data_IF_317225788920
#
_entry.id   IF_317225788920
#
_cell.length_a   1.000
_cell.length_b   1.000
_cell.length_c   1.000
_cell.angle_alpha   90.00
_cell.angle_beta   90.00
_cell.angle_gamma   90.00
#
_symmetry.space_group_name_H-M   'P 1'
#
loop_
_entity.id
_entity.type
_entity.pdbx_description
1 polymer ?
#
# COMPACT_ATOMS: atom_id res chain seq x y z
N UNK A 1 -2.97 -5.48 -6.37
CA UNK A 1 -3.90 -5.45 -4.79
C UNK A 1 -3.15 -4.48 -4.51
N UNK A 2 -4.12 -2.57 -4.17
CA UNK A 2 -3.79 -2.02 -3.42
C UNK A 2 -2.83 -2.07 -2.53
N UNK A 3 -1.81 -1.22 -1.43
CA UNK A 3 -1.59 -1.83 -0.30
C UNK A 3 -1.21 -0.38 0.42
N UNK A 4 -0.45 -0.22 1.89
CA UNK A 4 -0.10 0.83 2.49
C UNK A 4 1.19 0.33 3.64
N UNK A 5 1.92 1.45 3.27
CA UNK A 5 2.60 1.02 4.85
C UNK A 5 2.82 2.13 5.59
N UNK A 6 3.23 2.11 7.05
CA UNK A 6 2.98 3.33 8.16
C UNK A 6 4.20 3.87 8.44
N UNK A 7 4.23 4.84 7.97
CA UNK A 7 6.09 5.65 8.12
C UNK A 7 5.91 5.48 9.81
N UNK A 8 7.07 5.18 10.78
CA UNK A 8 7.43 5.50 12.24
C UNK A 8 7.51 6.35 12.35
N UNK A 9 8.66 6.59 11.32
CA UNK A 9 9.55 7.61 11.66
C UNK A 9 9.37 9.42 12.19
N UNK A 10 7.95 9.41 12.22
CA UNK A 10 7.48 11.18 13.03
C UNK A 10 7.05 10.99 13.86
N UNK A 11 6.44 9.70 13.78
CA UNK A 11 5.39 8.99 14.85
C UNK A 11 5.54 9.41 16.76
N UNK A 12 4.94 10.04 17.27
CA UNK A 12 5.37 10.16 18.73
C UNK A 12 5.90 8.78 19.32
N UNK A 13 6.70 8.64 20.16
CA UNK A 13 6.88 7.41 20.85
C UNK A 13 6.07 6.86 21.83
N UNK A 14 5.16 8.20 21.86
CA UNK A 14 4.11 7.30 22.87
C UNK A 14 2.93 6.66 22.10
N UNK A 15 2.55 7.00 20.91
CA UNK A 15 1.83 6.68 20.38
C UNK A 15 1.65 5.55 19.15
N UNK A 16 3.41 4.92 19.29
CA UNK A 16 3.88 4.03 18.09
C UNK A 16 3.05 2.95 18.13
N UNK A 17 3.24 2.07 19.79
CA UNK A 17 2.54 1.26 20.14
C UNK A 17 1.26 0.69 19.83
N UNK A 18 0.28 2.19 19.81
CA UNK A 18 -1.25 1.77 19.47
C UNK A 18 -1.30 1.44 17.67
N UNK A 19 -0.23 2.24 17.59
CA UNK A 19 -0.34 2.18 15.91
C UNK A 19 0.33 1.16 15.39
N UNK A 20 1.26 0.31 15.58
CA UNK A 20 1.94 -0.15 15.41
C UNK A 20 0.78 -1.78 15.56
N UNK A 21 -0.32 -2.03 16.82
CA UNK A 21 -1.02 -3.12 17.07
C UNK A 21 -2.32 -2.88 15.83
N UNK A 22 -2.84 -1.85 15.91
CA UNK A 22 -3.52 -1.52 14.84
C UNK A 22 -3.26 -1.89 13.69
N UNK A 23 -2.13 -1.39 12.95
CA UNK A 23 -1.52 -1.96 11.64
C UNK A 23 -1.99 -3.18 11.59
N UNK A 24 -1.27 -4.06 12.20
CA UNK A 24 -1.08 -5.81 12.27
C UNK A 24 -2.85 -6.32 12.35
N UNK A 25 -3.12 -5.45 13.31
CA UNK A 25 -4.62 -5.79 13.44
C UNK A 25 -5.48 -5.73 12.74
N UNK A 26 -5.36 -4.41 11.66
CA UNK A 26 -5.86 -4.13 10.19
C UNK A 26 -5.36 -5.15 9.25
N UNK A 27 -4.44 -5.39 9.40
CA UNK A 27 -3.60 -6.56 7.70
C UNK A 27 -2.96 -5.23 7.12
N UNK A 28 -2.30 -4.22 7.56
CA UNK A 28 -1.72 -3.40 6.53
C UNK A 28 -0.34 -4.26 6.43
N UNK A 29 0.00 -3.70 4.76
CA UNK A 29 1.23 -4.77 4.50
C UNK A 29 2.47 -4.15 4.96
N UNK A 30 2.64 -2.79 5.47
CA UNK A 30 4.18 -3.14 5.87
C UNK A 30 4.60 -1.68 7.41
N UNK A 31 5.13 -1.84 7.41
CA UNK A 31 5.91 -0.43 8.44
C UNK A 31 7.36 0.01 7.85
N UNK A 32 7.34 1.38 8.06
CA UNK A 32 8.67 2.19 7.69
C UNK A 32 9.07 2.43 8.57
N UNK A 33 10.76 2.52 8.94
CA UNK A 33 11.16 3.16 10.03
C UNK A 33 12.52 3.36 9.71
N UNK A 34 13.07 4.54 10.37
CA UNK A 34 14.91 4.28 10.13
C UNK A 34 15.95 3.32 11.22
N UNK A 35 15.36 3.07 12.56
CA UNK A 35 15.49 2.09 13.24
C UNK A 35 15.36 0.76 13.23
N UNK A 36 16.71 -0.09 12.88
CA UNK A 36 16.74 -1.20 13.06
C UNK A 36 15.95 -1.80 14.09
N UNK A 37 16.51 -1.59 15.31
CA UNK A 37 15.80 -2.06 16.11
C UNK A 37 14.31 -2.18 16.24
N UNK A 38 13.51 -1.33 15.91
CA UNK A 38 12.47 -0.94 15.82
C UNK A 38 11.50 -2.40 15.58
N UNK A 39 12.23 -2.05 14.15
CA UNK A 39 11.59 -3.00 12.87
C UNK A 39 11.71 -4.74 13.37
N UNK A 40 12.59 -5.29 14.26
CA UNK A 40 13.06 -6.40 14.82
C UNK A 40 12.24 -6.79 15.77
N UNK A 41 11.45 -6.01 16.41
CA UNK A 41 10.17 -5.96 17.68
C UNK A 41 9.03 -6.02 16.88
N UNK A 42 8.41 -6.16 15.50
CA UNK A 42 7.47 -6.56 14.64
C UNK A 42 7.47 -7.94 14.45
N UNK A 43 5.97 -7.98 14.47
CA UNK A 43 5.68 -9.56 14.06
C UNK A 43 6.36 -9.72 12.18
N UNK A 44 6.00 -11.23 12.13
CA UNK A 44 6.44 -11.74 10.94
C UNK A 44 5.60 -11.46 10.08
N UNK A 45 4.26 -10.99 10.38
CA UNK A 45 2.86 -10.75 9.62
C UNK A 45 2.66 -9.56 9.17
N UNK A 46 4.01 -9.06 9.28
CA UNK A 46 4.00 -7.38 8.80
C UNK A 46 5.39 -7.05 8.06
N UNK A 47 5.60 -6.66 6.77
CA UNK A 47 6.57 -5.97 5.95
C UNK A 47 7.55 -5.38 6.46
N UNK A 48 8.52 -5.43 7.36
CA UNK A 48 9.60 -4.68 8.09
C UNK A 48 10.32 -3.84 6.66
N UNK A 49 10.28 -2.47 6.70
CA UNK A 49 10.95 -1.49 5.36
C UNK A 49 11.52 -0.54 6.23
N UNK A 50 13.09 -0.53 6.33
CA UNK A 50 14.07 0.26 6.52
C UNK A 50 14.32 1.38 5.76
N UNK A 51 14.25 2.15 6.12
CA UNK A 51 15.11 3.33 5.19
C UNK A 51 16.12 4.04 6.20
N UNK A 52 17.08 3.25 5.89
CA UNK A 52 18.34 3.69 6.24
C UNK A 52 19.19 5.06 6.63
N UNK A 53 19.29 5.43 7.86
CA UNK A 53 19.81 6.86 8.23
C UNK A 53 21.12 6.54 7.85
N UNK A 54 21.97 7.72 7.62
CA UNK A 54 23.42 7.85 7.39
C UNK A 54 24.42 6.93 7.88
N UNK A 55 25.16 5.84 7.37
CA UNK A 55 25.93 4.93 8.23
C UNK A 55 25.33 3.94 8.76
N UNK A 56 24.03 3.51 9.17
CA UNK A 56 23.24 2.44 9.45
C UNK A 56 23.31 1.34 8.27
N UNK A 57 24.39 0.51 8.62
CA UNK A 57 23.81 -1.02 7.65
C UNK A 57 22.48 -1.87 8.08
N UNK A 58 21.84 -2.60 7.38
CA UNK A 58 20.52 -3.39 7.90
C UNK A 58 21.29 -4.86 7.99
N UNK A 59 20.85 -5.48 9.15
CA UNK A 59 20.95 -7.12 9.29
C UNK A 59 19.43 -7.33 8.86
N UNK A 60 20.09 -8.56 7.60
CA UNK A 60 19.15 -9.09 7.37
C UNK A 60 17.93 -9.63 7.81
N UNK A 61 18.19 -9.87 8.82
CA UNK A 61 17.06 -10.84 10.59
C UNK A 61 16.65 -9.74 10.53
N UNK A 62 16.52 -8.37 10.62
CA UNK A 62 15.63 -7.21 11.18
C UNK A 62 14.81 -6.68 9.75
N UNK A 63 15.04 -6.59 8.95
CA UNK A 63 14.17 -5.91 7.28
C UNK A 63 14.21 -6.70 6.72
N UNK A 64 12.86 -6.84 5.73
CA UNK A 64 12.85 -7.84 5.11
C UNK A 64 12.91 -6.71 3.47
N UNK A 65 12.52 -5.09 3.46
CA UNK A 65 12.90 -4.42 1.84
C UNK A 65 14.09 -3.06 2.99
N UNK A 66 15.09 -2.78 2.06
CA UNK A 66 15.52 -1.57 2.27
C UNK A 66 15.18 -0.70 0.88
N UNK A 67 15.04 0.42 1.57
CA UNK A 67 14.44 1.61 0.91
C UNK A 67 15.72 2.75 0.74
N UNK A 68 16.20 2.68 -0.27
CA UNK A 68 17.14 4.14 -0.05
C UNK A 68 16.96 5.48 -1.12
N UNK A 69 17.01 6.83 0.02
CA UNK A 69 17.51 7.80 -0.51
C UNK A 69 17.97 8.02 -1.97
N UNK A 70 17.30 8.12 -2.90
CA UNK A 70 18.00 8.75 -4.58
C UNK A 70 17.75 9.66 -5.02
N UNK A 71 19.08 10.55 -5.46
CA UNK A 71 19.17 12.04 -6.03
C UNK A 71 19.93 12.10 -7.11
N UNK A 72 20.19 10.89 -8.11
CA UNK A 72 20.81 10.27 -9.22
C UNK A 72 20.67 8.83 -9.17
N UNK A 73 20.62 8.84 -10.93
CA UNK A 73 20.59 7.29 -11.57
C UNK A 73 21.53 6.37 -11.14
N UNK A 74 23.10 6.91 -11.32
CA UNK A 74 23.90 6.13 -10.54
C UNK A 74 22.95 5.50 -9.40
N UNK A 75 22.71 6.12 -8.37
CA UNK A 75 22.06 5.44 -7.34
C UNK A 75 20.74 3.94 -7.88
N UNK A 76 20.16 4.31 -8.72
CA UNK A 76 19.32 3.94 -9.28
C UNK A 76 19.50 2.43 -10.19
N UNK A 77 20.86 2.64 -10.78
CA UNK A 77 21.40 1.76 -11.65
C UNK A 77 21.94 0.90 -10.45
N UNK A 78 23.00 1.21 -9.20
CA UNK A 78 23.11 0.05 -8.47
C UNK A 78 22.09 -0.59 -7.00
N UNK A 79 20.83 -0.33 -7.30
CA UNK A 79 19.72 -0.55 -6.56
C UNK A 79 19.21 -1.74 -7.50
N UNK A 80 19.32 -1.53 -8.66
CA UNK A 80 18.49 -2.42 -9.99
C UNK A 80 19.46 -3.35 -9.38
N UNK A 81 21.10 -3.78 -9.63
CA UNK A 81 21.79 -5.01 -9.52
C UNK A 81 21.62 -5.49 -8.19
N UNK A 82 21.37 -5.04 -7.29
CA UNK A 82 20.81 -5.49 -5.89
C UNK A 82 19.45 -5.68 -5.46
N UNK A 83 18.66 -5.38 -6.36
CA UNK A 83 17.32 -5.45 -6.15
C UNK A 83 16.60 -5.21 -4.98
N UNK A 84 16.89 -3.61 -4.62
CA UNK A 84 16.72 -2.40 -4.43
C UNK A 84 15.47 -1.98 -4.30
N UNK A 85 15.23 -0.78 -3.42
CA UNK A 85 14.34 -0.03 -3.73
C UNK A 85 14.40 1.55 -3.36
N UNK A 86 14.13 2.55 -4.27
CA UNK A 86 14.18 3.67 -3.87
C UNK A 86 13.39 4.51 -3.26
N UNK A 87 14.04 5.55 -2.63
CA UNK A 87 13.04 6.54 -1.76
C UNK A 87 13.32 8.12 -3.04
N UNK A 88 12.44 8.77 -3.83
CA UNK A 88 12.57 10.12 -4.57
C UNK A 88 12.06 10.83 -3.96
N UNK A 89 12.20 12.28 -3.70
CA UNK A 89 11.78 13.29 -3.39
C UNK A 89 11.82 14.63 -4.29
N UNK A 90 10.26 14.47 -5.08
CA UNK A 90 9.79 15.12 -6.00
C UNK A 90 9.71 16.34 -6.40
N UNK A 91 10.84 17.53 -6.17
CA UNK A 91 10.55 18.54 -6.04
C UNK A 91 10.53 19.71 -7.15
N UNK A 92 11.00 18.92 -8.17
CA UNK A 92 11.47 19.73 -9.82
C UNK A 92 11.36 18.36 -10.89
N UNK A 93 11.86 19.06 -12.11
CA UNK A 93 11.52 18.40 -13.10
C UNK A 93 13.18 16.90 -13.24
N UNK A 94 14.23 17.59 -12.59
CA UNK A 94 15.46 16.51 -13.02
C UNK A 94 14.65 15.52 -11.71
N UNK A 95 14.49 15.76 -10.88
CA UNK A 95 13.90 14.42 -9.54
C UNK A 95 12.77 13.61 -10.34
N UNK A 96 11.57 14.37 -10.97
CA UNK A 96 10.70 13.78 -11.52
C UNK A 96 11.02 12.52 -12.67
N UNK A 97 11.92 13.12 -13.87
CA UNK A 97 12.45 12.27 -14.19
C UNK A 97 13.16 10.81 -13.56
N UNK A 98 13.60 11.50 -12.62
CA UNK A 98 14.88 9.89 -11.56
C UNK A 98 13.12 9.71 -10.91
N UNK A 99 12.30 9.94 -10.74
CA UNK A 99 11.38 8.85 -10.45
C UNK A 99 10.69 8.18 -11.35
N UNK A 100 10.81 8.53 -12.21
CA UNK A 100 10.18 7.59 -13.79
C UNK A 100 11.40 6.90 -14.01
N UNK A 101 12.50 6.45 -14.15
CA UNK A 101 13.45 5.95 -14.14
C UNK A 101 13.42 4.78 -12.74
N UNK A 102 13.29 5.29 -11.83
CA UNK A 102 13.32 4.27 -10.82
C UNK A 102 12.49 3.94 -10.71
N UNK A 103 10.87 4.04 -11.00
CA UNK A 103 9.58 3.43 -11.42
C UNK A 103 9.58 2.02 -12.30
N UNK A 104 10.58 2.30 -13.20
CA UNK A 104 10.80 1.52 -14.37
C UNK A 104 11.54 0.70 -14.55
N UNK A 105 12.20 1.22 -13.12
CA UNK A 105 13.49 0.07 -12.96
C UNK A 105 13.83 -0.81 -11.72
N UNK A 106 12.96 -0.86 -10.62
CA UNK A 106 13.00 -1.17 -9.41
C UNK A 106 11.76 -1.82 -9.19
N UNK A 107 12.20 -2.83 -8.35
CA UNK A 107 11.07 -3.40 -7.81
C UNK A 107 9.66 -2.62 -6.91
N UNK A 108 10.64 -1.53 -6.06
CA UNK A 108 9.54 -0.12 -5.21
C UNK A 108 9.89 1.00 -5.49
N UNK A 109 9.50 1.87 -5.42
CA UNK A 109 9.86 3.18 -5.48
C UNK A 109 8.88 3.51 -5.01
N UNK A 110 9.23 4.16 -3.94
CA UNK A 110 8.63 5.66 -2.96
C UNK A 110 9.18 6.86 -3.64
N UNK A 111 7.97 7.42 -3.59
CA UNK A 111 7.74 8.89 -4.17
C UNK A 111 7.44 9.84 -2.65
N UNK A 112 7.83 11.30 -2.54
CA UNK A 112 6.99 12.30 -2.14
C UNK A 112 6.86 13.71 -2.64
N UNK A 113 5.77 14.23 -3.01
CA UNK A 113 6.03 15.10 -3.73
C UNK A 113 5.94 16.75 -3.21
N UNK A 114 6.77 17.54 -3.49
CA UNK A 114 6.73 18.98 -2.63
C UNK A 114 5.06 19.75 -3.68
N UNK A 115 4.71 19.15 -4.67
CA UNK A 115 3.74 19.82 -5.66
C UNK A 115 2.14 18.83 -5.36
N UNK A 116 1.44 19.84 -4.47
CA UNK A 116 0.14 19.00 -4.42
C UNK A 116 -0.83 18.74 -5.54
N UNK A 117 -0.89 19.09 -6.50
CA UNK A 117 -1.48 19.34 -8.08
C UNK A 117 -2.12 17.36 -8.02
N UNK A 118 -1.12 17.25 -7.93
CA UNK A 118 -0.91 15.66 -8.01
C UNK A 118 -0.61 15.36 -9.51
N UNK A 119 -0.15 16.22 -10.47
CA UNK A 119 -0.12 16.26 -12.05
C UNK A 119 1.76 15.39 -12.12
N UNK A 120 2.29 15.63 -11.24
CA UNK A 120 3.76 15.16 -10.93
C UNK A 120 3.39 13.29 -10.60
N UNK A 121 2.98 13.09 -9.83
CA UNK A 121 2.08 11.84 -9.61
C UNK A 121 1.73 10.95 -11.47
N UNK A 122 0.86 11.80 -11.80
CA UNK A 122 0.33 11.35 -12.93
C UNK A 122 0.96 11.05 -13.54
N UNK A 123 2.13 11.76 -14.10
CA UNK A 123 3.75 11.34 -14.93
C UNK A 123 4.40 10.86 -14.46
N UNK A 124 4.49 10.36 -13.40
CA UNK A 124 5.22 9.07 -12.89
C UNK A 124 4.31 7.90 -12.84
N UNK A 125 2.77 7.76 -12.72
CA UNK A 125 2.80 6.75 -12.66
C UNK A 125 2.49 6.18 -14.53
N UNK A 126 2.21 7.06 -15.72
CA UNK A 126 2.15 7.05 -16.69
C UNK A 126 3.69 6.42 -17.06
N UNK A 127 4.89 6.68 -16.63
CA UNK A 127 5.92 6.31 -17.09
C UNK A 127 6.02 4.87 -16.81
N UNK A 128 4.97 4.31 -15.64
CA UNK A 128 4.76 3.21 -15.06
C UNK A 128 4.07 1.88 -15.51
N UNK A 129 3.74 2.52 -16.68
CA UNK A 129 2.23 2.13 -17.35
C UNK A 129 2.63 0.52 -18.09
N UNK A 130 3.61 0.03 -17.98
CA UNK A 130 4.50 -1.19 -18.24
C UNK A 130 5.71 -1.86 -17.61
N UNK A 131 5.71 -1.31 -16.69
CA UNK A 131 6.66 -1.58 -15.50
C UNK A 131 5.93 -2.55 -14.29
N UNK A 132 6.63 -4.04 -13.99
CA UNK A 132 6.26 -4.92 -12.84
C UNK A 132 6.19 -3.80 -11.61
N UNK A 133 7.17 -2.98 -11.18
CA UNK A 133 7.47 -2.19 -10.22
C UNK A 133 6.33 -1.88 -9.72
N UNK A 134 6.20 -1.33 -8.52
CA UNK A 134 5.29 -0.73 -7.20
C UNK A 134 5.61 0.33 -6.97
N UNK A 135 5.19 0.98 -7.54
CA UNK A 135 4.85 2.55 -6.72
C UNK A 135 4.41 2.98 -5.35
N UNK A 136 5.24 3.79 -4.33
CA UNK A 136 4.06 3.54 -3.21
C UNK A 136 4.35 5.78 -3.20
N UNK A 137 3.53 5.55 -2.59
CA UNK A 137 3.21 7.44 -2.45
C UNK A 137 3.05 7.80 -1.51
N UNK A 138 4.00 8.46 -0.69
CA UNK A 138 4.01 9.34 0.37
C UNK A 138 2.38 10.30 0.64
N UNK A 139 2.10 10.56 1.64
CA UNK A 139 0.63 11.01 1.99
C UNK A 139 0.85 11.60 3.25
N UNK A 140 0.31 12.96 3.26
CA UNK A 140 -0.07 13.62 5.03
C UNK A 140 -1.16 13.05 5.60
N UNK A 141 -2.16 12.61 4.88
CA UNK A 141 -3.45 12.08 5.72
C UNK A 141 -4.16 11.26 5.18
N UNK A 142 -5.44 10.89 5.40
CA UNK A 142 -6.53 9.33 5.21
C UNK A 142 -7.08 10.26 3.82
N UNK A 143 -7.75 11.41 3.96
CA UNK A 143 -8.20 12.11 2.49
C UNK A 143 -7.29 12.21 1.87
N UNK A 144 -6.00 12.20 1.66
CA UNK A 144 -5.24 12.34 0.51
C UNK A 144 -4.76 11.03 -0.26
N UNK A 145 -4.39 10.31 1.38
CA UNK A 145 -4.66 8.32 0.61
C UNK A 145 -6.20 8.30 -0.49
N UNK A 146 -6.93 9.21 -0.19
CA UNK A 146 -7.80 8.66 -1.11
C UNK A 146 -8.05 8.48 -2.31
N UNK A 147 -7.49 9.83 -2.17
CA UNK A 147 -7.44 10.81 -3.56
C UNK A 147 -6.67 10.09 -4.61
N UNK A 148 -5.27 9.75 -3.65
CA UNK A 148 -3.68 8.97 -4.47
C UNK A 148 -4.16 8.02 -5.03
N UNK A 149 -5.29 6.68 -4.31
CA UNK A 149 -5.29 6.06 -4.65
C UNK A 149 -6.23 5.76 -6.13
N UNK A 150 -6.94 6.97 -6.45
CA UNK A 150 -7.91 7.05 -7.36
C UNK A 150 -7.59 7.69 -8.78
N UNK A 151 -6.50 7.90 -8.72
CA UNK A 151 -5.18 9.69 -9.38
C UNK A 151 -5.11 8.30 -10.90
N UNK A 152 -5.80 8.77 -12.58
CA UNK A 152 -5.86 7.78 -13.18
C UNK A 152 -6.84 6.68 -13.81
N UNK A 153 -7.45 6.65 -12.67
CA UNK A 153 -8.75 5.09 -12.16
C UNK A 153 -7.49 3.91 -11.99
N UNK A 154 -6.04 4.28 -11.94
CA UNK A 154 -5.13 3.33 -11.98
C UNK A 154 -4.44 3.86 -10.38
N UNK A 155 -4.07 4.39 -9.95
CA UNK A 155 -3.63 5.25 -8.21
C UNK A 155 -2.29 4.75 -8.79
N UNK A 156 -1.62 4.97 -7.27
CA UNK A 156 -0.04 4.22 -6.71
C UNK A 156 -0.57 2.82 -6.25
N UNK A 157 0.38 2.20 -6.41
CA UNK A 157 0.33 0.86 -6.29
C UNK A 157 -0.22 0.66 -4.22
N UNK A 158 0.62 1.61 -3.42
CA UNK A 158 0.72 1.94 -2.29
C UNK A 158 0.69 3.28 -2.15
N UNK A 159 0.55 3.30 -0.76
CA UNK A 159 0.69 4.57 -0.07
C UNK A 159 1.21 4.58 0.94
N UNK A 160 2.12 5.36 1.64
CA UNK A 160 3.05 5.61 2.62
C UNK A 160 2.48 6.42 3.74
N UNK A 161 2.09 6.72 4.38
CA UNK A 161 1.13 7.57 5.87
C UNK A 161 2.07 7.10 6.78
N UNK A 162 2.44 8.49 7.30
CA UNK A 162 2.61 8.67 9.14
C UNK A 162 1.23 9.32 9.59
N UNK A 163 0.75 7.94 10.38
CA UNK A 163 -0.37 7.89 10.63
C UNK A 163 -0.30 9.10 12.30
N UNK A 164 -1.43 9.76 12.65
CA UNK A 164 -1.48 10.73 14.38
C UNK A 164 -2.41 9.98 14.79
N UNK A 165 -2.57 8.46 14.66
CA UNK A 165 -3.36 7.87 15.86
C UNK A 165 -3.92 6.26 15.12
N UNK A 166 -4.17 5.31 15.89
CA UNK A 166 -4.61 4.45 15.59
C UNK A 166 -5.94 4.31 14.74
N UNK A 167 -6.34 5.14 14.78
CA UNK A 167 -7.76 5.45 13.96
C UNK A 167 -7.39 5.86 12.59
N UNK A 168 -6.46 6.48 12.42
CA UNK A 168 -5.99 6.74 10.85
C UNK A 168 -5.69 5.28 10.50
N UNK A 169 -4.84 4.34 10.56
CA UNK A 169 -4.94 3.29 10.74
C UNK A 169 -6.08 2.68 10.35
N UNK A 170 -7.10 2.29 10.55
CA UNK A 170 -8.21 1.49 10.85
C UNK A 170 -8.96 2.73 9.52
N UNK A 171 -8.89 3.87 9.26
CA UNK A 171 -9.71 4.59 8.17
C UNK A 171 -8.25 3.77 6.54
N UNK A 172 -7.30 3.90 6.66
CA UNK A 172 -6.80 3.55 5.16
C UNK A 172 -6.78 2.02 5.01
N UNK A 173 -6.76 1.39 5.94
CA UNK A 173 -7.25 0.16 5.62
C UNK A 173 -8.79 -0.34 5.30
N UNK A 174 -9.67 0.54 5.42
CA UNK A 174 -11.07 0.83 5.19
C UNK A 174 -11.06 1.31 3.45
N UNK A 175 -9.93 1.81 3.13
CA UNK A 175 -9.97 2.63 2.06
C UNK A 175 -9.49 1.60 1.23
N UNK A 176 -8.28 0.80 1.59
CA UNK A 176 -7.66 0.04 0.63
C UNK A 176 -8.36 -1.64 0.16
N UNK A 177 -9.40 -1.67 1.75
CA UNK A 177 -10.10 -3.02 1.16
C UNK A 177 -11.10 -2.35 0.06
N UNK A 178 -11.57 -2.94 -1.13
CA UNK A 178 -11.71 -2.96 -2.23
C UNK A 178 -13.21 -2.77 -2.18
N UNK A 179 -13.80 -1.61 -2.84
CA UNK A 179 -15.13 -1.39 -2.16
C UNK A 179 -15.71 -2.33 -3.38
N UNK A 180 -16.73 -3.27 -2.76
CA UNK A 180 -17.84 -4.27 -3.65
C UNK A 180 -18.42 -2.90 -4.32
N UNK A 181 -18.68 -2.58 -5.13
CA UNK A 181 -20.14 -2.26 -5.78
C UNK A 181 -21.39 -2.11 -5.27
N UNK A 182 -22.03 -1.47 -4.45
CA UNK A 182 -23.19 -1.93 -4.40
C UNK A 182 -24.22 -2.33 -5.33
N UNK A 183 -24.54 -4.00 -5.08
CA UNK A 183 -24.83 -4.66 -6.07
C UNK A 183 -26.36 -4.27 -6.03
N UNK A 184 -27.22 -3.98 -7.00
CA UNK A 184 -28.68 -3.47 -6.64
C UNK A 184 -29.48 -5.12 -6.67
N UNK A 185 -29.73 -5.48 -5.86
CA UNK A 185 -30.78 -6.62 -5.42
C UNK A 185 -32.29 -6.80 -6.00
N UNK A 186 -32.27 -7.60 -6.99
CA UNK A 186 -33.85 -7.88 -7.20
C UNK A 186 -34.30 -8.91 -6.59
N UNK A 187 -35.72 -8.69 -6.21
CA UNK A 187 -36.76 -9.47 -5.39
C UNK A 187 -37.11 -10.36 -6.64
N UNK A 188 -36.99 -12.13 -6.02
CA UNK A 188 -37.60 -12.70 -6.85
C UNK A 188 -38.69 -13.35 -6.27
N UNK A 189 -39.51 -13.92 -6.91
CA UNK A 189 -40.57 -15.30 -6.17
C UNK A 189 -40.50 -16.46 -6.38
N UNK A 190 -40.34 -17.71 -5.28
CA UNK A 190 -39.97 -18.40 -5.80
C UNK A 190 -41.29 -19.53 -6.10
N UNK A 191 -41.07 -20.11 -7.27
CA UNK A 191 -42.62 -20.40 -8.03
C UNK A 191 -42.80 -21.54 -7.68
N UNK A 192 -41.85 -22.38 -7.45
CA UNK A 192 -42.08 -24.13 -7.54
C UNK A 192 -40.08 -24.39 -6.84
N UNK A 193 -40.91 -26.23 -6.38
CA UNK A 193 -39.28 -26.62 -5.61
C UNK A 193 -39.04 -27.95 -6.65
N UNK A 194 -38.23 -28.36 -7.25
CA UNK A 194 -37.94 -29.79 -7.43
C UNK A 194 -36.75 -30.20 -7.24
N UNK A 195 -36.44 -31.77 -7.95
CA UNK A 195 -35.28 -32.38 -6.97
C UNK A 195 -34.79 -32.26 -8.12
N UNK A 196 -33.26 -31.94 -8.34
CA UNK A 196 -32.41 -32.10 -9.78
C UNK A 196 -31.16 -32.88 -9.28
N UNK A 197 -32.02 -33.97 -8.98
CA UNK A 197 -30.47 -34.97 -8.57
C UNK A 197 -29.00 -35.22 -7.59
N UNK A 198 -27.93 -35.31 -8.54
CA UNK A 198 -26.67 -35.09 -7.66
C UNK A 198 -26.03 -33.83 -8.20
N UNK A 199 -25.14 -33.51 -7.67
CA UNK A 199 -24.48 -32.14 -8.07
C UNK A 199 -23.41 -31.98 -6.74
N UNK A 200 -22.26 -31.24 -7.58
CA UNK A 200 -20.97 -30.60 -6.62
C UNK A 200 -21.20 -29.79 -5.61
N UNK A 201 -20.77 -30.15 -4.24
CA UNK A 201 -21.02 -29.13 -3.06
C UNK A 201 -19.69 -28.21 -3.53
N UNK A 202 -20.14 -27.06 -3.19
CA UNK A 202 -19.17 -25.65 -3.10
C UNK A 202 -19.52 -25.01 -2.12
N UNK A 203 -18.54 -24.98 -0.77
CA UNK A 203 -18.76 -23.45 0.07
C UNK A 203 -18.64 -22.29 -0.58
N UNK A 204 -19.33 -20.90 -0.39
CA UNK A 204 -19.27 -19.82 -0.82
C UNK A 204 -19.95 -19.13 0.27
N UNK A 205 -18.57 -18.10 0.71
CA UNK A 205 -18.82 -17.40 2.01
C UNK A 205 -19.59 -16.09 1.88
N UNK A 206 -20.43 -15.69 2.35
CA UNK A 206 -20.74 -14.20 1.97
C UNK A 206 -20.96 -13.05 2.95
N UNK A 207 -20.77 -13.80 4.48
CA UNK A 207 -21.22 -13.42 5.93
C UNK A 207 -21.76 -11.93 5.47
N UNK A 208 -20.11 -11.50 4.82
CA UNK A 208 -20.50 -9.75 5.05
C UNK A 208 -21.06 -9.16 4.25
N UNK A 209 -21.36 -9.58 3.22
CA UNK A 209 -22.25 -9.45 2.18
C UNK A 209 -23.55 -9.08 2.27
N UNK A 210 -24.21 -10.49 2.70
CA UNK A 210 -25.77 -10.26 2.81
C UNK A 210 -26.41 -10.25 4.19
N UNK A 211 -27.28 -9.74 4.09
CA UNK A 211 -28.12 -9.68 5.00
C UNK A 211 -29.31 -10.67 4.69
N UNK A 212 -30.40 -10.90 6.05
CA UNK A 212 -31.44 -11.25 6.26
C UNK A 212 -32.63 -11.74 4.60
N UNK A 213 -32.70 -12.41 3.98
CA UNK A 213 -33.65 -12.86 3.26
C UNK A 213 -32.75 -12.34 1.94
N UNK A 214 -31.47 -11.70 1.91
CA UNK A 214 -30.57 -11.71 0.46
C UNK A 214 -29.80 -12.94 0.26
N UNK A 215 -29.54 -13.32 -1.12
CA UNK A 215 -28.86 -14.71 -1.64
C UNK A 215 -28.39 -14.54 -2.61
N UNK A 216 -27.64 -15.60 -3.71
CA UNK A 216 -27.09 -15.53 -5.10
C UNK A 216 -27.85 -16.80 -5.48
N UNK A 217 -27.61 -16.26 -6.89
CA UNK A 217 -28.34 -17.64 -8.00
C UNK A 217 -27.45 -18.36 -8.18
N UNK A 218 -27.34 -19.18 -7.96
CA UNK A 218 -25.94 -20.69 -8.25
C UNK A 218 -26.29 -21.50 -9.56
#
# INVERSE_FOLDING_TARGET
>A
MKFAWIDLRTVPHDQRSAIVEAAVHAGIDGVLDDTPDVLATLPPTIRRVLIPADGVEPDANQVDLVVHPATDVATIDRLRDIGGAAFVNVVDEPTLRLACAAGTALPYTVVSFRDPTKIPLEIVIAAMDHSDGKLVCEVSSTEEAAIVLDVLEKGSDGILLAPRSASDVFELARLLRGQTPELELTTLIVDSIEHNGLGDRVCVDTCTHLRQDEGMLV
#
